data_IF_299868541610
#
_entry.id   IF_299868541610
#
_cell.length_a   1.000
_cell.length_b   1.000
_cell.length_c   1.000
_cell.angle_alpha   90.00
_cell.angle_beta   90.00
_cell.angle_gamma   90.00
#
_symmetry.space_group_name_H-M   'P 1'
#
loop_
_entity.id
_entity.type
_entity.pdbx_description
1 polymer ?
#
# COMPACT_ATOMS: atom_id res chain seq x y z
N UNK A 1 18.69 -14.00 24.81
CA UNK A 1 17.25 -13.24 24.22
C UNK A 1 17.52 -12.79 23.58
N UNK A 2 17.30 -12.81 22.06
CA UNK A 2 16.94 -11.66 21.00
C UNK A 2 15.87 -10.48 21.65
N UNK A 3 16.65 -9.76 21.52
CA UNK A 3 15.69 -8.21 21.83
C UNK A 3 14.49 -8.13 20.36
N UNK A 4 13.64 -8.19 20.73
CA UNK A 4 12.71 -7.57 19.37
C UNK A 4 12.86 -6.86 18.59
N UNK A 5 13.33 -6.90 17.73
CA UNK A 5 13.42 -5.62 16.56
C UNK A 5 11.66 -5.02 16.40
N UNK A 6 12.67 -3.38 16.27
CA UNK A 6 11.04 -2.59 15.93
C UNK A 6 9.93 -3.08 15.14
N UNK A 7 8.83 -2.86 15.95
CA UNK A 7 7.42 -3.46 15.03
C UNK A 7 7.26 -2.86 13.79
N UNK A 8 7.20 -3.26 13.28
CA UNK A 8 6.62 -2.72 11.80
C UNK A 8 5.55 -1.61 11.77
N UNK A 9 5.85 -0.42 11.24
CA UNK A 9 4.98 0.64 11.00
C UNK A 9 3.76 0.58 10.45
N UNK A 10 2.77 0.41 10.79
CA UNK A 10 1.31 0.31 10.16
C UNK A 10 1.11 1.35 8.38
N UNK A 11 1.25 1.00 7.34
CA UNK A 11 1.03 1.52 6.33
C UNK A 11 -0.70 1.11 5.16
N UNK A 12 -1.08 1.81 4.80
CA UNK A 12 -2.33 1.84 4.07
C UNK A 12 -2.10 1.79 2.58
N UNK A 13 -2.60 1.89 1.71
CA UNK A 13 -2.29 2.12 0.49
C UNK A 13 -3.65 2.24 -0.70
N UNK A 14 -3.86 3.00 -1.21
CA UNK A 14 -5.27 3.63 -1.70
C UNK A 14 -5.41 2.14 -3.08
N UNK A 15 -6.61 2.02 -3.36
CA UNK A 15 -6.78 1.34 -4.14
C UNK A 15 -5.92 1.62 -5.84
N UNK A 16 -6.09 3.17 -5.94
CA UNK A 16 -5.06 3.40 -7.19
C UNK A 16 -3.41 2.88 -7.56
N UNK A 17 -3.16 3.16 -5.89
CA UNK A 17 -1.74 2.06 -6.41
C UNK A 17 -1.47 0.53 -6.46
N UNK A 18 -2.70 0.26 -5.96
CA UNK A 18 -2.81 -1.52 -5.80
C UNK A 18 -3.25 -1.45 -7.34
N UNK A 19 -3.60 -0.81 -7.96
CA UNK A 19 -4.22 -1.43 -9.27
C UNK A 19 -3.07 -0.64 -10.41
N UNK A 20 -2.46 0.28 -10.16
CA UNK A 20 -1.80 0.99 -11.03
C UNK A 20 0.02 0.18 -11.04
N UNK A 21 -0.12 -0.66 -9.78
CA UNK A 21 1.10 -1.77 -9.46
C UNK A 21 1.09 -2.59 -10.88
N UNK A 22 0.25 -3.06 -11.42
CA UNK A 22 0.18 -4.16 -12.46
C UNK A 22 -0.53 -3.78 -13.64
N UNK A 23 -1.34 -2.10 -13.72
CA UNK A 23 -1.50 -1.66 -15.07
C UNK A 23 -0.74 -1.42 -15.69
N UNK A 24 0.54 -0.91 -15.78
CA UNK A 24 1.72 -0.46 -16.39
C UNK A 24 2.79 -1.38 -16.69
N UNK A 25 3.28 -2.12 -17.78
CA UNK A 25 3.93 -3.74 -18.26
C UNK A 25 3.99 -4.52 -17.66
N UNK A 26 4.83 -5.29 -17.73
CA UNK A 26 4.46 -6.53 -17.32
C UNK A 26 3.89 -6.61 -15.69
N UNK A 27 3.18 -7.65 -15.58
CA UNK A 27 2.43 -8.31 -14.44
C UNK A 27 3.63 -8.11 -13.02
N UNK A 28 3.59 -7.22 -12.60
CA UNK A 28 4.98 -7.10 -11.62
C UNK A 28 4.71 -7.89 -10.47
N UNK A 29 3.52 -8.90 -10.11
CA UNK A 29 2.91 -9.52 -8.71
C UNK A 29 3.48 -11.31 -8.74
N UNK A 30 4.79 -11.04 -9.92
CA UNK A 30 4.98 -12.19 -10.07
C UNK A 30 6.77 -11.90 -10.00
N UNK A 31 7.30 -10.64 -9.39
CA UNK A 31 8.31 -10.51 -8.91
C UNK A 31 8.58 -9.11 -8.32
N UNK A 32 8.12 -8.73 -7.45
CA UNK A 32 8.41 -7.11 -6.65
C UNK A 32 10.06 -6.49 -7.11
N UNK A 33 9.64 -5.45 -7.27
CA UNK A 33 10.98 -4.39 -7.67
C UNK A 33 11.78 -4.47 -6.31
N UNK A 34 12.86 -4.48 -6.46
CA UNK A 34 13.83 -4.59 -4.97
C UNK A 34 14.16 -2.81 -4.72
N UNK A 35 13.82 -2.67 -4.20
CA UNK A 35 14.10 -0.96 -3.76
C UNK A 35 15.60 -0.38 -3.65
N UNK A 36 15.80 0.73 -3.94
CA UNK A 36 15.21 1.73 -4.01
C UNK A 36 14.79 1.63 -5.25
N UNK A 37 13.79 2.67 -5.59
CA UNK A 37 12.80 2.80 -7.07
C UNK A 37 13.18 2.62 -8.42
N UNK A 38 13.57 1.07 -9.02
CA UNK A 38 14.15 0.74 -9.97
C UNK A 38 13.33 0.45 -11.31
N UNK A 39 12.05 0.16 -11.27
CA UNK A 39 10.98 -0.44 -12.15
C UNK A 39 10.48 0.69 -12.90
N UNK A 40 11.05 2.19 -12.60
CA UNK A 40 9.67 3.02 -13.19
C UNK A 40 8.35 3.08 -13.24
N UNK A 41 7.96 2.45 -12.72
CA UNK A 41 6.51 2.31 -11.80
C UNK A 41 6.48 2.82 -10.45
N UNK A 42 5.77 4.13 -10.42
CA UNK A 42 6.42 3.55 -8.40
C UNK A 42 5.26 3.17 -7.41
N UNK A 43 4.09 3.31 -7.96
CA UNK A 43 3.18 2.03 -7.65
C UNK A 43 4.06 0.76 -7.35
N UNK A 44 4.46 0.20 -8.32
CA UNK A 44 5.11 -0.93 -7.98
C UNK A 44 6.25 -1.19 -7.30
N UNK A 45 7.14 0.18 -7.21
CA UNK A 45 8.37 0.03 -6.53
C UNK A 45 7.30 0.30 -4.71
N UNK A 46 6.70 0.64 -4.85
CA UNK A 46 5.66 0.99 -3.17
C UNK A 46 5.78 -0.18 -3.12
N UNK A 47 5.09 -1.59 -3.77
CA UNK A 47 4.77 -2.91 -2.98
C UNK A 47 6.16 -3.50 -2.84
N UNK A 48 7.13 -3.10 -3.85
CA UNK A 48 8.35 -3.72 -3.82
C UNK A 48 8.76 -3.14 -2.04
N UNK A 49 8.61 -1.83 -1.93
CA UNK A 49 9.76 -1.40 -0.70
C UNK A 49 8.65 -2.44 0.57
N UNK A 50 7.53 -2.89 0.82
CA UNK A 50 7.00 -3.46 1.20
C UNK A 50 7.40 -4.77 1.27
N UNK A 51 7.56 -5.69 -0.02
CA UNK A 51 7.91 -7.23 0.27
C UNK A 51 9.23 -6.79 0.60
N UNK A 52 9.89 -6.08 1.04
CA UNK A 52 11.74 -6.21 0.91
C UNK A 52 11.78 -6.05 1.87
N UNK A 53 11.05 -4.92 2.98
CA UNK A 53 11.60 -4.13 4.10
C UNK A 53 10.65 -5.05 4.93
N UNK A 54 11.32 -5.17 6.48
CA UNK A 54 10.53 -5.37 7.86
C UNK A 54 10.65 -4.00 8.54
N UNK A 55 9.97 -3.06 7.82
CA UNK A 55 9.86 -1.78 8.01
C UNK A 55 8.54 -1.10 8.64
N UNK A 56 7.68 -1.81 6.96
CA UNK A 56 6.32 -1.24 7.07
C UNK A 56 5.49 -2.82 7.10
N UNK A 57 4.36 -2.30 8.00
CA UNK A 57 3.54 -3.32 8.18
C UNK A 57 1.94 -3.02 6.90
N UNK A 58 1.48 -3.92 6.17
CA UNK A 58 0.72 -3.41 5.03
C UNK A 58 -0.78 -3.25 5.48
N UNK A 59 -1.52 -2.87 5.52
CA UNK A 59 -3.00 -3.48 5.74
C UNK A 59 -4.01 -3.28 5.01
N UNK A 60 -4.32 -4.01 4.74
CA UNK A 60 -5.90 -3.88 3.49
C UNK A 60 -6.76 -4.29 4.22
N UNK A 61 -8.49 -4.36 3.58
CA UNK A 61 -9.50 -4.60 3.94
C UNK A 61 -10.21 -5.22 2.91
N UNK A 62 -11.88 -5.74 3.37
CA UNK A 62 -11.99 -6.41 2.05
C UNK A 62 -12.67 -5.28 1.14
N UNK A 63 -13.20 -3.93 1.62
CA UNK A 63 -13.48 -3.21 0.65
C UNK A 63 -12.31 -3.07 -0.99
N UNK A 64 -11.21 -2.60 0.22
CA UNK A 64 -10.07 -2.20 -0.57
C UNK A 64 -9.34 -3.70 -1.55
N UNK A 65 -9.67 -4.83 -1.43
CA UNK A 65 -9.48 -6.17 -2.38
C UNK A 65 -10.34 -5.86 -3.31
N UNK A 66 -11.58 -6.39 -2.93
CA UNK A 66 -13.40 -6.00 -3.50
C UNK A 66 -12.73 -4.88 -5.09
N UNK A 67 -12.90 -3.68 -4.24
CA UNK A 67 -12.20 -2.45 -5.44
C UNK A 67 -11.49 -2.91 -6.83
N UNK A 68 -10.46 -3.31 -5.81
CA UNK A 68 -9.17 -3.64 -6.68
C UNK A 68 -9.21 -4.45 -7.43
N UNK A 69 -10.17 -5.64 -7.08
CA UNK A 69 -10.43 -6.93 -8.26
C UNK A 69 -11.32 -6.72 -9.22
N UNK A 70 -12.23 -5.32 -8.73
CA UNK A 70 -13.52 -5.12 -9.57
C UNK A 70 -12.70 -4.17 -10.55
N UNK A 71 -11.73 -2.82 -10.53
CA UNK A 71 -11.45 -1.89 -11.28
C UNK A 71 -10.64 -2.67 -12.42
N UNK A 72 -9.64 -4.14 -11.35
CA UNK A 72 -8.75 -4.63 -13.02
C UNK A 72 -9.51 -5.52 -13.63
N UNK A 73 -10.57 -6.31 -13.36
CA UNK A 73 -11.64 -6.67 -13.94
C UNK A 73 -12.44 -5.88 -15.21
N UNK A 74 -13.21 -5.08 -14.48
CA UNK A 74 -13.91 -4.08 -15.65
C UNK A 74 -13.38 -3.22 -16.56
N UNK A 75 -12.84 -2.47 -15.95
CA UNK A 75 -11.71 -1.53 -16.24
C UNK A 75 -10.32 -1.66 -17.49
N UNK A 76 -9.92 -2.77 -17.03
CA UNK A 76 -8.53 -2.66 -17.27
C UNK A 76 -8.74 -4.81 -17.88
N UNK A 77 -9.55 -5.20 -18.15
CA UNK A 77 -9.54 -6.01 -18.42
C UNK A 77 -8.82 -7.31 -18.52
N UNK A 78 -8.35 -7.48 -17.25
CA UNK A 78 -7.61 -8.69 -16.58
C UNK A 78 -8.85 -9.73 -16.73
N UNK A 79 -7.98 -10.86 -16.99
CA UNK A 79 -8.52 -12.58 -17.18
C UNK A 79 -8.77 -12.64 -15.12
N UNK A 80 -10.28 -13.28 -14.75
CA UNK A 80 -10.43 -13.44 -13.31
C UNK A 80 -9.50 -14.26 -12.96
N UNK A 81 -8.89 -15.16 -13.38
CA UNK A 81 -7.25 -15.93 -12.64
C UNK A 81 -6.54 -15.15 -12.23
N UNK A 82 -6.00 -14.50 -12.89
CA UNK A 82 -4.90 -13.12 -13.01
C UNK A 82 -5.33 -12.15 -11.76
N UNK A 83 -6.60 -11.83 -11.69
CA UNK A 83 -7.04 -10.56 -10.80
C UNK A 83 -7.08 -11.89 -9.43
N UNK A 84 -7.57 -12.67 -9.14
CA UNK A 84 -7.20 -13.93 -8.20
C UNK A 84 -6.35 -14.23 -7.42
N UNK A 85 -5.60 -14.18 -8.39
CA UNK A 85 -3.98 -13.90 -8.10
C UNK A 85 -3.30 -13.38 -7.69
N UNK A 86 -3.43 -11.99 -8.39
CA UNK A 86 -3.11 -10.77 -7.73
C UNK A 86 -3.52 -10.59 -6.41
N UNK A 87 -4.70 -10.30 -6.01
CA UNK A 87 -5.41 -10.44 -4.60
C UNK A 87 -4.94 -12.04 -3.38
N UNK A 88 -4.70 -12.42 -3.85
CA UNK A 88 -4.52 -13.47 -3.02
C UNK A 88 -2.10 -13.28 -2.80
N UNK A 89 -2.20 -12.98 -3.75
CA UNK A 89 -0.58 -12.22 -3.24
C UNK A 89 -0.61 -10.74 -2.75
N UNK A 90 -1.25 -10.18 -2.46
CA UNK A 90 -1.45 -8.83 -1.98
C UNK A 90 -1.78 -9.29 -0.37
N UNK A 91 -2.80 -10.14 -0.18
CA UNK A 91 -2.82 -10.64 1.34
C UNK A 91 -2.09 -11.49 1.81
N UNK A 92 -1.35 -12.32 0.91
CA UNK A 92 -0.27 -12.96 1.28
C UNK A 92 1.60 -12.00 1.89
N UNK A 93 1.61 -10.61 1.38
CA UNK A 93 2.13 -9.73 1.59
C UNK A 93 1.96 -9.10 2.88
N UNK A 94 0.39 -8.80 2.97
CA UNK A 94 0.06 -7.94 4.07
C UNK A 94 0.45 -8.69 4.81
N UNK A 95 -0.04 -10.23 5.43
CA UNK A 95 0.58 -10.72 6.15
C UNK A 95 2.00 -11.03 6.73
N UNK A 96 2.22 -11.31 5.65
CA UNK A 96 4.52 -11.36 5.92
C UNK A 96 5.09 -10.28 6.16
N UNK A 97 4.19 -9.21 5.92
CA UNK A 97 4.98 -7.79 6.15
C UNK A 97 4.34 -7.26 7.80
N UNK A 98 3.39 -8.35 8.56
CA UNK A 98 3.45 -7.91 10.03
C UNK A 98 1.69 -7.11 10.02
N UNK A 99 1.32 -7.04 9.07
CA UNK A 99 -0.10 -6.51 8.64
C UNK A 99 -1.17 -7.40 8.51
N UNK A 100 -2.26 -7.70 7.83
CA UNK A 100 -3.45 -8.17 7.35
C UNK A 100 -4.45 -8.03 6.76
N UNK A 101 -5.37 -8.28 7.00
CA UNK A 101 -6.62 -7.69 6.47
C UNK A 101 -7.64 -7.39 7.91
N UNK A 102 -8.22 -6.10 7.75
CA UNK A 102 -9.45 -6.13 8.79
C UNK A 102 -10.59 -5.81 7.82
N UNK A 103 -11.85 -5.45 8.61
CA UNK A 103 -12.95 -5.33 8.07
C UNK A 103 -13.14 -3.73 9.34
N UNK A 104 -12.72 -2.43 9.02
CA UNK A 104 -13.05 -1.15 10.02
C UNK A 104 -14.52 -1.06 9.68
N UNK A 105 -14.92 -0.68 10.77
CA UNK A 105 -16.25 0.09 11.50
C UNK A 105 -15.76 1.56 10.60
N UNK A 106 -17.25 1.44 9.60
CA UNK A 106 -17.36 2.82 8.77
C UNK A 106 -17.71 3.95 9.56
N UNK A 107 -16.70 5.08 10.03
CA UNK A 107 -16.93 5.98 10.91
C UNK A 107 -16.64 7.51 10.51
N UNK A 108 -15.91 7.22 9.44
CA UNK A 108 -15.31 8.59 8.69
C UNK A 108 -15.77 9.01 7.66
N UNK A 109 -16.48 10.59 7.42
CA UNK A 109 -17.33 10.90 6.94
C UNK A 109 -16.53 12.51 6.28
N UNK A 110 -15.65 12.67 6.39
CA UNK A 110 -14.91 13.82 6.70
C UNK A 110 -14.31 14.35 5.08
N UNK A 111 -13.89 12.97 4.52
CA UNK A 111 -13.59 12.47 3.11
C UNK A 111 -14.19 12.86 1.69
N UNK A 112 -13.60 13.27 0.66
CA UNK A 112 -14.12 14.05 -0.26
C UNK A 112 -15.65 12.61 -1.13
N UNK A 113 -15.56 11.67 -0.93
CA UNK A 113 -16.20 10.60 -1.33
C UNK A 113 -16.37 9.46 -0.41
N UNK A 114 -17.02 8.34 -0.75
CA UNK A 114 -17.45 7.63 0.41
C UNK A 114 -16.75 6.48 0.34
N UNK A 115 -15.81 6.24 -1.40
CA UNK A 115 -14.96 5.22 -1.32
C UNK A 115 -13.22 5.59 -0.66
N UNK A 116 -13.32 6.98 -0.87
CA UNK A 116 -12.16 7.20 -0.15
C UNK A 116 -12.45 7.65 1.36
N UNK A 117 -13.32 7.56 1.91
CA UNK A 117 -13.61 7.66 3.52
C UNK A 117 -13.49 5.78 3.99
N UNK A 118 -13.54 4.88 3.39
CA UNK A 118 -13.46 3.64 3.65
C UNK A 118 -11.84 3.61 3.50
N UNK A 119 -11.02 4.34 3.12
CA UNK A 119 -9.58 4.40 3.05
C UNK A 119 -9.12 4.91 4.14
N UNK A 120 -10.04 5.77 5.16
CA UNK A 120 -9.78 6.76 5.90
C UNK A 120 -10.09 5.55 7.21
N UNK A 121 -10.77 5.22 6.58
CA UNK A 121 -11.80 4.01 8.05
C UNK A 121 -10.59 3.49 8.47
N UNK A 122 -10.06 2.75 7.59
CA UNK A 122 -9.09 1.92 7.55
C UNK A 122 -7.68 2.37 8.46
N UNK A 123 -7.50 3.51 7.92
CA UNK A 123 -6.14 4.08 8.40
C UNK A 123 -6.02 4.65 9.88
N UNK A 124 -7.29 4.86 10.34
CA UNK A 124 -8.05 5.17 11.75
C UNK A 124 -8.10 3.97 11.99
N UNK A 125 -8.77 2.90 11.68
CA UNK A 125 -8.62 1.75 12.98
C UNK A 125 -7.31 0.93 12.96
N UNK A 126 -6.61 1.16 11.81
CA UNK A 126 -4.68 0.06 12.73
C UNK A 126 -3.95 1.05 13.26
N UNK A 127 -4.26 2.47 12.95
CA UNK A 127 -3.46 3.25 13.44
C UNK A 127 -2.79 3.58 12.78
N UNK A 128 -2.60 3.46 11.40
CA UNK A 128 -1.79 3.69 10.24
C UNK A 128 -1.07 5.42 10.47
N UNK A 129 0.49 5.10 10.26
CA UNK A 129 1.33 5.74 10.47
C UNK A 129 1.57 7.02 8.84
N UNK A 130 1.13 6.25 7.94
CA UNK A 130 1.03 6.94 6.45
C UNK A 130 -0.06 6.36 5.96
N UNK A 131 -0.55 6.96 4.81
CA UNK A 131 -1.45 6.81 3.59
C UNK A 131 -0.70 6.65 2.19
N UNK A 132 -0.58 5.77 1.29
CA UNK A 132 -0.01 6.52 -0.27
C UNK A 132 -1.56 6.17 -1.10
N UNK A 133 -1.28 7.72 -1.73
CA UNK A 133 -2.30 7.36 -2.61
C UNK A 133 -1.69 8.63 -3.74
N UNK A 134 -2.11 7.81 -5.04
CA UNK A 134 -2.59 9.12 -6.46
C UNK A 134 -2.98 9.70 -6.52
N UNK A 135 -4.47 10.20 -5.11
CA UNK A 135 -5.50 10.67 -5.95
C UNK A 135 -5.14 12.12 -5.24
N UNK A 136 -5.47 13.14 -5.91
CA UNK A 136 -5.30 14.24 -5.60
C UNK A 136 -6.53 14.82 -4.39
N UNK A 137 -7.30 14.40 -4.34
CA UNK A 137 -8.66 14.27 -3.34
C UNK A 137 -8.07 13.54 -1.70
N UNK A 138 -7.39 12.75 -1.97
CA UNK A 138 -7.24 12.24 -0.74
C UNK A 138 -5.92 13.17 0.03
N UNK A 139 -4.98 13.40 -0.89
CA UNK A 139 -3.58 13.81 -0.67
C UNK A 139 -3.78 15.43 -0.24
N UNK A 140 -4.72 15.72 -0.87
CA UNK A 140 -5.10 17.52 -0.64
C UNK A 140 -5.78 17.32 1.29
N UNK A 141 -6.04 16.00 1.74
CA UNK A 141 -6.18 16.27 3.16
C UNK A 141 -5.53 15.82 4.13
N UNK A 142 -4.08 15.86 3.58
CA UNK A 142 -2.36 15.56 4.30
C UNK A 142 -2.11 16.77 4.90
N UNK A 143 -1.95 16.96 6.20
CA UNK A 143 -2.20 15.79 7.51
C UNK A 143 -3.45 15.38 7.37
N UNK A 144 -3.64 14.41 7.69
CA UNK A 144 -5.47 13.89 8.01
C UNK A 144 -5.21 13.03 9.53
N UNK A 145 -6.02 13.63 10.44
CA UNK A 145 -5.88 13.33 11.60
C UNK A 145 -4.19 13.29 12.26
N UNK A 146 -2.94 13.52 12.09
CA UNK A 146 -2.31 13.73 12.10
C UNK A 146 -0.99 12.75 11.34
N UNK A 147 -1.86 12.16 10.39
CA UNK A 147 -1.10 10.98 9.09
C UNK A 147 -0.80 11.94 8.22
N UNK A 148 0.26 11.44 7.49
CA UNK A 148 0.68 12.03 5.95
C UNK A 148 -0.08 11.14 5.19
N UNK A 149 -0.64 11.46 4.26
CA UNK A 149 -1.28 11.15 2.72
C UNK A 149 -0.10 11.26 1.68
N UNK A 150 0.18 10.11 1.37
CA UNK A 150 1.41 11.06 0.60
C UNK A 150 1.86 9.81 -0.77
N UNK A 151 1.92 10.45 -1.91
CA UNK A 151 2.44 10.44 -3.33
C UNK A 151 2.86 8.77 -3.23
N UNK A 152 2.70 7.97 -4.33
CA UNK A 152 3.73 6.74 -4.44
C UNK A 152 5.13 6.87 -4.57
N UNK A 153 5.79 8.38 -5.53
CA UNK A 153 7.01 8.45 -5.40
C UNK A 153 7.69 8.86 -4.30
N UNK A 154 7.14 9.45 -3.33
CA UNK A 154 7.39 9.94 -2.14
C UNK A 154 7.60 9.11 -1.36
N UNK A 155 6.84 8.12 -1.42
CA UNK A 155 7.25 6.82 0.34
C UNK A 155 7.91 6.16 -0.64
N UNK A 156 8.59 5.90 -2.28
CA UNK A 156 9.27 5.16 -2.66
C UNK A 156 10.65 5.67 -2.37
N UNK A 157 10.86 6.45 -2.47
CA UNK A 157 11.90 7.51 -2.32
C UNK A 157 12.27 7.79 -0.66
N UNK A 158 11.33 7.91 0.18
CA UNK A 158 11.30 7.87 1.47
C UNK A 158 11.95 6.71 2.17
N UNK A 159 11.71 5.73 1.61
CA UNK A 159 11.97 4.26 2.22
C UNK A 159 13.67 4.13 1.92
N UNK A 160 13.98 4.36 0.39
CA UNK A 160 15.04 4.60 0.00
C UNK A 160 15.91 5.09 0.76
N UNK A 161 15.87 6.08 0.88
CA UNK A 161 16.36 7.08 1.89
C UNK A 161 17.02 6.26 3.11
N UNK A 162 16.07 5.80 3.69
CA UNK A 162 16.38 5.41 5.33
C UNK A 162 17.13 4.21 4.87
N UNK A 163 16.83 3.32 3.72
CA UNK A 163 17.74 1.86 3.66
C UNK A 163 19.34 2.15 3.77
N UNK A 164 19.88 3.56 2.28
CA UNK A 164 20.87 3.96 2.57
C UNK A 164 21.41 4.53 3.44
N UNK A 165 20.78 5.58 4.69
CA UNK A 165 21.51 5.30 6.00
C UNK A 165 21.43 4.65 6.68
N UNK A 166 20.77 3.16 6.77
CA UNK A 166 21.21 2.10 7.26
C UNK A 166 22.68 1.62 7.15
N UNK A 167 22.73 1.34 5.35
CA UNK A 167 23.70 0.34 4.98
C UNK A 167 24.87 1.43 5.27
N UNK A 168 25.25 2.75 5.41
CA UNK A 168 26.16 3.24 5.61
C UNK A 168 26.67 2.91 7.12
N UNK A 169 25.92 3.12 8.17
CA UNK A 169 25.90 2.43 9.85
C UNK A 169 26.68 1.32 10.07
N UNK A 170 26.91 0.20 8.94
CA UNK A 170 27.77 -1.05 9.41
C UNK A 170 28.58 -0.86 8.46
#
# INVERSE_FOLDING_TARGET
MSVPGPAAVPVVFDVNVLVLAVAVGESPFRSWPSPPPTSGNPSADCLGVVNDAAEFALWLSPHILAHTGRVLATVLKTPDDEVDDYLRALAEMADASGGGITDPPQTVGDGPDWEDNRILDLAAAVGAFLVVSADADLTGLSPWRGRPIIEPPQFASMAGASRRARRRRR
#
